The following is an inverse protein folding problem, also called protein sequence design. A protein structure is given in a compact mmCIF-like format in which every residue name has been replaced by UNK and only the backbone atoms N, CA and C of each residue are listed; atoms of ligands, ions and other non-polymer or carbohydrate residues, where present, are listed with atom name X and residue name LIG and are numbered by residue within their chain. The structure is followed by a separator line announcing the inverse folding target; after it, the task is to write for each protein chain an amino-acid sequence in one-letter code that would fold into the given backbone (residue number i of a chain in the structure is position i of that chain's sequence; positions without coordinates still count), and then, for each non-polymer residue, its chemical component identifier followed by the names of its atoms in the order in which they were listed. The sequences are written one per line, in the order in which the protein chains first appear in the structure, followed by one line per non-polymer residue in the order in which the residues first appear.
data_IF_021145426912
#
_entry.id   IF_021145426912
#
_cell.length_a   1.000
_cell.length_b   1.000
_cell.length_c   1.000
_cell.angle_alpha   90.00
_cell.angle_beta   90.00
_cell.angle_gamma   90.00
#
_symmetry.space_group_name_H-M   'P 1'
#
loop_
_entity.id
_entity.type
_entity.pdbx_description
1 polymer ?
#
# COMPACT_ATOMS: atom_id res chain seq x y z
N UNK A 1 14.97 -17.71 1.26
CA UNK A 1 15.28 -16.36 0.40
C UNK A 1 14.90 -15.11 1.44
N UNK A 2 16.05 -14.60 2.11
CA UNK A 2 15.41 -13.60 2.99
C UNK A 2 14.84 -12.08 2.40
N UNK A 3 13.61 -11.86 2.25
CA UNK A 3 12.70 -10.60 2.25
C UNK A 3 13.41 -9.50 2.61
N UNK A 4 14.19 -9.26 1.98
CA UNK A 4 15.15 -8.00 2.04
C UNK A 4 14.04 -5.89 2.07
N UNK A 5 13.17 -6.02 0.90
CA UNK A 5 12.48 -5.06 0.63
C UNK A 5 11.39 -5.18 0.97
N UNK A 6 10.62 -3.86 1.47
CA UNK A 6 9.52 -3.91 2.08
C UNK A 6 8.91 -3.12 1.54
N UNK A 7 7.72 -3.15 1.52
CA UNK A 7 6.49 -1.75 1.34
C UNK A 7 5.56 -1.30 2.84
N UNK A 8 5.77 -0.53 3.26
CA UNK A 8 4.62 -0.04 4.37
C UNK A 8 3.35 0.50 3.94
N UNK A 9 2.51 0.61 3.90
CA UNK A 9 1.12 1.14 3.44
C UNK A 9 -0.08 1.46 4.53
N UNK A 10 -0.03 2.61 4.77
CA UNK A 10 -0.86 3.31 5.51
C UNK A 10 -2.07 4.55 4.83
N UNK A 11 -2.92 4.54 5.72
CA UNK A 11 -4.55 5.33 5.38
C UNK A 11 -3.72 6.47 5.49
N UNK A 12 -4.38 7.67 4.52
CA UNK A 12 -3.99 9.33 5.23
C UNK A 12 -5.04 9.53 6.08
N UNK A 13 -4.85 10.79 7.40
CA UNK A 13 -5.07 11.25 8.33
C UNK A 13 -6.79 11.32 8.24
N UNK A 14 -7.10 11.63 7.19
CA UNK A 14 -8.76 12.13 6.84
C UNK A 14 -9.02 10.73 5.97
N UNK A 15 -8.80 9.33 5.64
CA UNK A 15 -9.14 8.77 4.78
C UNK A 15 -10.94 8.13 5.49
N UNK A 16 -11.99 8.11 5.02
CA UNK A 16 -13.17 7.63 5.52
C UNK A 16 -12.61 5.87 5.95
N UNK A 17 -11.85 5.46 5.71
CA UNK A 17 -11.56 3.98 5.97
C UNK A 17 -11.19 4.39 7.46
N UNK A 18 -10.28 5.37 8.31
CA UNK A 18 -10.05 5.41 9.89
C UNK A 18 -11.23 5.34 10.63
N UNK A 19 -12.28 5.08 10.18
CA UNK A 19 -13.10 4.69 10.81
C UNK A 19 -12.93 3.69 11.99
N UNK A 20 -13.01 4.03 13.29
CA UNK A 20 -13.17 2.55 14.10
C UNK A 20 -13.61 1.25 13.89
N UNK A 21 -14.62 1.51 12.77
CA UNK A 21 -15.78 0.41 13.01
C UNK A 21 -15.04 -0.41 11.45
N UNK A 22 -14.00 0.27 10.74
CA UNK A 22 -13.52 -0.24 9.71
C UNK A 22 -12.22 -1.13 9.64
N UNK A 23 -11.18 0.47 9.45
CA UNK A 23 -9.64 -0.09 9.49
C UNK A 23 -8.77 -0.09 10.79
N UNK A 24 -9.45 1.24 11.01
CA UNK A 24 -9.00 2.35 12.27
C UNK A 24 -7.72 3.00 12.11
N UNK A 25 -7.51 3.96 12.82
CA UNK A 25 -6.39 4.95 12.54
C UNK A 25 -5.49 4.71 12.78
N UNK A 26 -4.91 3.29 13.39
CA UNK A 26 -3.42 2.70 12.58
C UNK A 26 -3.53 1.71 12.13
N UNK A 27 -4.13 1.67 11.04
CA UNK A 27 -4.09 0.41 9.95
C UNK A 27 -2.49 0.79 9.39
N UNK A 28 -1.97 -0.63 8.98
CA UNK A 28 -0.51 -0.54 8.35
C UNK A 28 -0.65 -1.79 7.93
N UNK A 29 -0.14 -2.07 6.69
CA UNK A 29 -0.42 -2.87 5.92
C UNK A 29 1.03 -3.10 5.57
N UNK A 30 1.93 -4.07 5.60
CA UNK A 30 3.43 -4.30 5.04
C UNK A 30 3.81 -5.56 4.09
N UNK A 31 3.96 -5.23 3.14
CA UNK A 31 4.52 -6.42 1.83
C UNK A 31 6.09 -6.42 2.29
N UNK A 32 6.35 -7.91 1.82
CA UNK A 32 8.35 -8.06 1.74
C UNK A 32 8.49 -8.74 0.38
N UNK A 33 9.20 -8.64 0.26
CA UNK A 33 9.87 -8.97 -1.20
C UNK A 33 11.24 -9.41 -1.36
N UNK A 34 11.42 -10.46 -2.44
CA UNK A 34 12.89 -10.64 -2.18
C UNK A 34 14.04 -9.99 -2.95
N UNK A 35 13.44 -9.42 -4.03
CA UNK A 35 14.06 -8.66 -5.26
C UNK A 35 13.61 -7.24 -5.21
N UNK A 36 14.39 -5.99 -5.01
CA UNK A 36 14.15 -4.59 -5.53
C UNK A 36 12.89 -4.41 -6.33
N UNK A 37 13.63 -5.42 -7.95
CA UNK A 37 12.29 -4.96 -9.23
C UNK A 37 11.13 -5.75 -8.69
N UNK A 38 10.55 -7.02 -7.71
CA UNK A 38 9.30 -7.09 -7.48
C UNK A 38 8.85 -6.20 -6.92
N UNK A 39 9.50 -4.83 -5.80
CA UNK A 39 8.78 -4.70 -4.87
C UNK A 39 8.39 -2.95 -5.76
N UNK A 40 9.42 -3.13 -6.80
CA UNK A 40 8.94 -1.86 -7.78
C UNK A 40 7.79 -2.23 -9.20
N UNK A 41 7.99 -3.30 -9.29
CA UNK A 41 6.36 -3.95 -9.96
C UNK A 41 5.67 -4.16 -9.44
N UNK A 42 5.42 -4.63 -8.26
CA UNK A 42 4.13 -4.16 -7.44
C UNK A 42 3.96 -2.88 -7.14
N UNK A 43 4.90 -2.12 -6.66
CA UNK A 43 4.13 -0.44 -6.58
C UNK A 43 3.48 0.40 -7.75
N UNK A 44 4.48 -0.46 -9.14
CA UNK A 44 3.77 0.34 -10.36
C UNK A 44 1.79 -0.31 -10.70
N UNK A 45 1.98 -1.33 -10.44
CA UNK A 45 0.67 -2.15 -10.15
C UNK A 45 0.01 -1.75 -9.76
N UNK A 46 0.09 -1.50 -8.39
CA UNK A 46 -0.67 -1.24 -7.03
C UNK A 46 -1.10 0.52 -7.49
N UNK A 47 -0.83 1.35 -7.50
CA UNK A 47 -0.51 2.74 -8.32
C UNK A 47 -1.18 3.07 -9.42
N UNK A 48 -1.55 1.58 -10.14
CA UNK A 48 -1.82 2.27 -11.45
C UNK A 48 -3.60 1.95 -11.61
N UNK A 49 -4.78 2.45 -11.28
CA UNK A 49 -6.04 1.65 -11.65
C UNK A 49 -6.33 1.10 -12.46
N UNK A 50 -7.23 0.43 -12.97
CA UNK A 50 -7.36 -0.36 -13.63
C UNK A 50 -8.42 0.34 -14.85
N UNK A 51 -8.19 0.42 -16.12
CA UNK A 51 -9.01 1.14 -16.78
C UNK A 51 -10.47 1.44 -17.10
N UNK A 52 -11.18 0.79 -15.80
CA UNK A 52 -12.46 0.49 -15.91
C UNK A 52 -13.02 1.44 -14.51
N UNK A 53 -11.68 1.44 -13.36
CA UNK A 53 -12.00 1.82 -12.52
C UNK A 53 -11.88 3.44 -12.12
N UNK A 54 -12.85 4.05 -11.52
CA UNK A 54 -13.22 5.53 -11.13
C UNK A 54 -12.02 5.86 -10.11
N UNK A 55 -11.64 7.08 -10.26
CA UNK A 55 -10.43 7.36 -9.13
C UNK A 55 -10.81 7.14 -7.46
N UNK A 56 -12.44 7.33 -7.55
CA UNK A 56 -12.73 7.17 -6.16
C UNK A 56 -12.97 5.62 -5.63
N UNK A 57 -13.06 4.26 -6.49
CA UNK A 57 -13.14 3.26 -6.72
C UNK A 57 -11.86 2.48 -6.03
N UNK A 58 -10.42 3.13 -6.11
CA UNK A 58 -9.50 2.52 -5.47
C UNK A 58 -8.91 3.49 -4.13
N UNK A 59 -8.55 2.68 -2.97
CA UNK A 59 -8.41 3.74 -1.86
C UNK A 59 -7.17 4.29 -1.86
N UNK A 60 -6.96 5.86 -1.65
CA UNK A 60 -5.73 6.68 -1.20
C UNK A 60 -4.96 5.92 0.04
N UNK A 61 -3.76 5.45 -0.53
CA UNK A 61 -2.63 4.81 0.40
C UNK A 61 -1.34 5.90 0.11
N UNK A 62 -1.22 6.25 1.56
CA UNK A 62 0.59 6.35 1.77
C UNK A 62 1.32 5.04 1.57
N UNK A 63 2.46 4.92 1.13
CA UNK A 63 3.68 4.11 0.45
C UNK A 63 4.48 4.76 1.05
N UNK A 64 5.36 3.73 1.77
CA UNK A 64 7.02 4.01 2.45
C UNK A 64 7.77 3.17 2.14
N UNK A 65 8.59 2.77 1.76
CA UNK A 65 9.85 1.58 1.27
C UNK A 65 10.12 1.80 2.99
N UNK A 66 10.51 0.67 2.96
CA UNK A 66 11.42 0.19 4.36
C UNK A 66 12.28 -1.86 3.74
N UNK A 67 13.44 -1.82 4.31
CA UNK A 67 14.22 -2.27 4.44
C UNK A 67 14.75 -2.89 5.32
N UNK A 68 15.15 -4.12 5.27
CA UNK A 68 15.82 -4.82 6.32
C UNK A 68 17.84 -5.30 6.63
#
# INVERSE_FOLDING_TARGET
MSQKYGVRMTLPENNPLNAEHLLGADFTAERWFDTEAERAAFLESYQTPFIFYRKSDTATLHYQLIEK
#
